data_IF_837126454439
#
_entry.id   IF_837126454439
#
_cell.length_a   1.000
_cell.length_b   1.000
_cell.length_c   1.000
_cell.angle_alpha   90.00
_cell.angle_beta   90.00
_cell.angle_gamma   90.00
#
_symmetry.space_group_name_H-M   'P 1'
#
loop_
_entity.id
_entity.type
_entity.pdbx_description
1 polymer ?
#
# COMPACT_ATOMS: atom_id res chain seq x y z
N UNK A 1 3.92 -21.77 19.98
CA UNK A 1 2.70 -20.75 20.07
C UNK A 1 2.67 -19.48 19.79
N UNK A 2 4.21 -18.68 19.22
CA UNK A 2 4.60 -17.34 19.79
C UNK A 2 5.00 -16.54 18.83
N UNK A 3 5.60 -16.88 18.08
CA UNK A 3 6.36 -16.55 16.48
C UNK A 3 5.13 -15.76 15.43
N UNK A 4 3.80 -16.48 15.16
CA UNK A 4 2.96 -15.88 14.64
C UNK A 4 2.19 -15.03 14.96
N UNK A 5 1.82 -15.00 16.58
CA UNK A 5 1.34 -14.06 16.40
C UNK A 5 2.12 -12.58 16.60
N UNK A 6 3.65 -12.73 16.95
CA UNK A 6 3.59 -11.27 16.53
C UNK A 6 4.07 -10.59 15.37
N UNK A 7 4.41 -11.85 14.04
CA UNK A 7 4.73 -11.42 13.03
C UNK A 7 3.41 -10.78 12.36
N UNK A 8 2.09 -11.32 12.67
CA UNK A 8 0.91 -10.42 12.74
C UNK A 8 0.70 -8.85 13.63
N UNK A 9 0.87 -8.69 14.72
CA UNK A 9 1.02 -7.67 15.57
C UNK A 9 1.97 -6.34 14.70
N UNK A 10 3.18 -6.75 14.23
CA UNK A 10 4.08 -5.89 13.72
C UNK A 10 3.62 -6.04 12.29
N UNK A 11 2.97 -6.57 11.38
CA UNK A 11 2.24 -6.05 10.15
C UNK A 11 1.32 -5.15 10.57
N UNK A 12 0.13 -5.45 11.53
CA UNK A 12 -0.38 -4.26 11.57
C UNK A 12 -0.19 -2.87 11.73
N UNK A 13 0.95 -3.12 12.70
CA UNK A 13 1.73 -1.76 13.23
C UNK A 13 2.15 -1.05 12.15
N UNK A 14 2.82 -2.12 11.11
CA UNK A 14 3.56 -1.63 9.51
C UNK A 14 2.19 -0.71 8.80
N UNK A 15 1.27 -1.46 8.58
CA UNK A 15 -0.06 -1.30 7.80
C UNK A 15 -0.78 0.15 8.32
N UNK A 16 -1.15 0.08 9.57
CA UNK A 16 -1.75 1.51 10.60
C UNK A 16 -0.08 2.65 9.95
N UNK A 17 0.87 2.74 10.21
CA UNK A 17 1.73 3.44 9.73
C UNK A 17 1.94 4.16 8.28
N UNK A 18 1.49 3.43 7.31
CA UNK A 18 1.39 3.27 6.18
C UNK A 18 0.04 4.21 5.49
N UNK A 19 -1.00 3.50 6.36
CA UNK A 19 -2.24 4.29 6.85
C UNK A 19 -2.70 5.66 6.98
N UNK A 20 -1.78 5.82 8.40
CA UNK A 20 -1.87 7.32 8.75
C UNK A 20 -0.64 8.14 8.02
N UNK A 21 0.38 7.99 7.00
CA UNK A 21 1.18 8.21 6.23
C UNK A 21 0.25 8.59 4.85
N UNK A 22 -0.69 7.92 4.26
CA UNK A 22 -1.36 7.73 3.27
C UNK A 22 -2.56 9.16 3.37
N UNK A 23 -3.05 9.01 4.38
CA UNK A 23 -3.89 10.13 5.03
C UNK A 23 -3.67 11.40 5.00
N UNK A 24 -2.19 11.52 5.75
CA UNK A 24 -1.79 13.13 5.65
C UNK A 24 -1.37 13.66 4.08
N UNK A 25 -1.28 12.74 3.44
CA UNK A 25 -1.23 13.31 1.86
C UNK A 25 -2.46 14.42 1.46
N UNK A 26 -2.22 15.79 0.66
CA UNK A 26 -3.34 16.17 0.02
C UNK A 26 -4.09 15.87 -0.56
N UNK A 27 -5.22 16.40 0.18
CA UNK A 27 -6.59 15.83 -0.61
C UNK A 27 -6.54 14.24 -0.47
N UNK A 28 -6.25 13.61 0.36
CA UNK A 28 -6.26 12.23 0.64
C UNK A 28 -7.39 11.63 1.65
N UNK A 29 -8.28 10.97 1.65
CA UNK A 29 -8.99 10.48 2.15
C UNK A 29 -9.05 8.69 2.42
N UNK A 30 -10.11 8.09 3.48
CA UNK A 30 -9.88 6.70 3.79
C UNK A 30 -11.55 6.55 2.84
N UNK A 31 -11.68 5.49 2.58
CA UNK A 31 -12.90 4.77 1.67
C UNK A 31 -12.94 3.14 2.26
N UNK A 32 -14.80 2.52 1.91
CA UNK A 32 -14.60 1.24 2.47
C UNK A 32 -15.75 0.88 0.81
N UNK A 33 -14.58 0.68 -0.19
CA UNK A 33 -16.18 0.24 -1.09
C UNK A 33 -16.66 -1.19 -1.10
N UNK A 34 -15.59 -1.99 -0.54
CA UNK A 34 -15.82 -3.61 -0.44
C UNK A 34 -15.97 -3.85 1.27
N UNK A 35 -15.83 -2.88 2.08
CA UNK A 35 -15.85 -3.42 3.35
C UNK A 35 -14.53 -3.15 4.12
N UNK A 36 -13.67 -3.15 3.06
CA UNK A 36 -11.88 -3.18 3.36
C UNK A 36 -11.65 -1.69 2.95
N UNK A 37 -10.32 -1.09 3.87
CA UNK A 37 -9.62 -0.07 3.56
C UNK A 37 -8.96 0.48 2.40
N UNK A 38 -9.36 1.09 1.67
CA UNK A 38 -8.75 2.04 0.81
C UNK A 38 -8.47 3.67 0.98
N UNK A 39 -7.33 3.98 0.45
CA UNK A 39 -7.46 5.75 0.98
C UNK A 39 -7.21 6.14 -1.15
N UNK A 40 -8.15 7.12 -1.10
CA UNK A 40 -8.60 7.66 -2.08
C UNK A 40 -7.81 9.61 -2.37
N UNK A 41 -7.78 9.61 -3.62
CA UNK A 41 -7.63 10.93 -4.03
C UNK A 41 -8.37 11.30 -5.06
N UNK A 42 -9.07 12.61 -5.03
CA UNK A 42 -9.67 12.63 -6.21
C UNK A 42 -10.73 11.82 -6.23
N UNK A 43 -11.71 10.99 -5.90
CA UNK A 43 -11.96 10.00 -6.48
C UNK A 43 -11.91 8.64 -6.88
N UNK A 44 -10.28 8.94 -6.96
CA UNK A 44 -9.48 7.34 -7.14
C UNK A 44 -8.00 7.01 -6.15
N UNK A 45 -8.99 5.31 -6.26
CA UNK A 45 -8.16 4.59 -5.24
C UNK A 45 -6.36 5.01 -5.53
N UNK A 46 -5.42 5.35 -4.84
CA UNK A 46 -4.10 5.32 -4.99
C UNK A 46 -3.27 4.24 -3.35
N UNK A 47 -3.74 3.73 -2.89
CA UNK A 47 -3.39 2.66 -1.76
C UNK A 47 -5.10 1.71 -1.52
N UNK A 48 -4.48 0.32 -1.61
CA UNK A 48 -5.56 -0.51 -1.10
C UNK A 48 -5.02 -1.01 0.34
N UNK A 49 -5.68 -1.20 1.63
CA UNK A 49 -4.70 -1.51 2.93
C UNK A 49 -5.60 -3.31 3.52
N UNK A 50 -5.44 -3.96 2.56
CA UNK A 50 -6.32 -5.10 3.02
C UNK A 50 -6.26 -6.17 4.48
N UNK A 51 -6.84 -6.34 5.10
CA UNK A 51 -6.49 -6.89 6.65
C UNK A 51 -5.98 -8.47 6.41
N UNK A 52 -6.68 -9.24 5.47
CA UNK A 52 -6.55 -10.93 5.30
C UNK A 52 -7.11 -11.18 4.50
N UNK A 53 -8.39 -11.35 3.56
CA UNK A 53 -9.48 -11.53 3.03
C UNK A 53 -8.97 -12.02 1.71
N UNK A 54 -7.75 -12.05 0.89
CA UNK A 54 -7.51 -11.45 -0.19
C UNK A 54 -7.68 -13.01 -1.00
N UNK A 55 -8.23 -13.80 -0.24
CA UNK A 55 -8.42 -15.09 -1.33
C UNK A 55 -9.39 -15.66 0.27
N UNK A 56 -10.43 -16.09 -0.99
CA UNK A 56 -12.11 -16.36 -0.27
C UNK A 56 -11.78 -18.17 -0.04
N UNK A 57 -11.51 -18.68 1.34
CA UNK A 57 -11.12 -20.07 1.91
C UNK A 57 -9.97 -19.98 2.21
N UNK A 58 -8.79 -19.45 2.18
CA UNK A 58 -7.64 -19.57 2.74
C UNK A 58 -7.53 -18.50 4.42
N UNK A 59 -8.13 -18.87 5.43
CA UNK A 59 -7.76 -18.36 6.51
C UNK A 59 -6.57 -17.79 6.97
N UNK A 60 -6.73 -16.45 7.29
CA UNK A 60 -5.51 -16.11 7.93
C UNK A 60 -4.74 -15.34 6.99
N UNK A 61 -4.87 -15.12 6.21
CA UNK A 61 -3.95 -14.14 5.13
C UNK A 61 -2.91 -13.40 5.79
N UNK A 62 -2.22 -12.70 5.60
CA UNK A 62 -0.93 -11.49 6.08
C UNK A 62 -2.00 -10.31 5.50
N UNK A 63 -1.89 -8.84 6.43
CA UNK A 63 -2.34 -7.93 5.83
C UNK A 63 -1.33 -7.36 5.05
N UNK A 64 -1.88 -6.41 3.98
CA UNK A 64 -1.22 -6.35 2.36
C UNK A 64 -1.33 -4.95 2.37
N UNK A 65 -0.54 -4.12 1.59
CA UNK A 65 -0.37 -3.08 1.01
C UNK A 65 -0.47 -3.11 -0.21
N UNK A 66 -0.98 -2.43 -1.43
CA UNK A 66 -1.15 -2.20 -2.56
C UNK A 66 -1.09 -1.11 -3.15
N UNK A 67 -0.25 -1.21 -3.92
CA UNK A 67 0.31 0.24 -4.46
C UNK A 67 0.80 0.37 -6.20
N UNK A 68 0.70 1.18 -6.66
CA UNK A 68 1.16 1.78 -8.13
C UNK A 68 2.37 2.42 -8.35
N UNK A 69 3.03 1.69 -8.75
CA UNK A 69 4.54 1.95 -9.21
C UNK A 69 4.68 1.80 -10.35
N UNK A 70 5.07 2.83 -10.93
CA UNK A 70 5.50 3.18 -12.21
C UNK A 70 7.23 3.82 -12.86
N UNK A 71 7.86 3.71 -11.45
CA UNK A 71 9.25 3.88 -11.42
C UNK A 71 9.73 2.27 -11.13
N UNK A 72 10.72 2.25 -12.24
CA UNK A 72 11.35 0.39 -12.76
C UNK A 72 11.72 -0.21 -11.86
N UNK A 73 12.58 0.56 -11.05
CA UNK A 73 13.21 0.28 -10.23
C UNK A 73 12.91 -0.23 -8.95
N UNK A 74 11.80 0.87 -8.43
CA UNK A 74 10.89 0.73 -6.95
C UNK A 74 9.71 -0.65 -7.78
N UNK A 75 9.03 -0.87 -8.80
CA UNK A 75 8.71 -1.99 -9.43
C UNK A 75 9.36 -3.17 -8.82
N UNK A 76 10.34 -3.10 -9.68
CA UNK A 76 11.37 -4.53 -9.24
C UNK A 76 11.72 -4.66 -7.96
N UNK A 77 11.99 -3.85 -7.59
CA UNK A 77 12.24 -3.84 -5.65
C UNK A 77 10.77 -4.72 -4.98
N UNK A 78 9.93 -3.99 -5.49
CA UNK A 78 8.56 -4.54 -4.56
C UNK A 78 8.11 -5.69 -5.17
N UNK A 79 8.67 -6.71 -6.80
CA UNK A 79 8.08 -7.68 -6.98
C UNK A 79 9.35 -8.57 -6.62
N UNK A 80 10.18 -8.44 -5.99
CA UNK A 80 11.19 -8.93 -5.02
C UNK A 80 11.07 -9.34 -3.79
N UNK A 81 9.54 -8.80 -3.08
CA UNK A 81 9.31 -9.01 -1.83
C UNK A 81 8.65 -10.21 -1.90
N UNK A 82 8.73 -10.82 -0.16
CA UNK A 82 8.86 -12.20 -0.08
C UNK A 82 6.99 -12.42 -0.73
N UNK A 83 6.25 -13.21 -1.41
CA UNK A 83 4.95 -13.40 -1.47
C UNK A 83 4.20 -12.24 -1.96
N UNK A 84 5.37 -11.75 -2.62
CA UNK A 84 4.04 -10.62 -3.71
C UNK A 84 3.65 -11.68 -4.56
N UNK A 85 2.20 -10.59 -4.81
CA UNK A 85 1.05 -11.55 -5.49
C UNK A 85 0.66 -9.93 -7.10
N UNK A 86 1.26 -10.52 -8.47
CA UNK A 86 0.62 -9.60 -9.54
C UNK A 86 -0.62 -9.58 -8.70
N UNK A 87 -1.50 -8.35 -8.64
CA UNK A 87 -2.78 -8.51 -8.03
C UNK A 87 -3.60 -8.48 -9.06
N UNK A 88 -4.27 -10.40 -8.55
CA UNK A 88 -5.69 -10.40 -9.25
C UNK A 88 -6.58 -9.61 -9.76
N UNK A 89 -7.35 -9.68 -10.64
CA UNK A 89 -8.10 -8.93 -11.63
C UNK A 89 -7.86 -7.91 -12.36
N UNK A 90 -7.04 -8.29 -13.51
CA UNK A 90 -6.49 -7.55 -14.28
C UNK A 90 -5.41 -6.29 -14.25
N UNK A 91 -5.58 -5.85 -12.36
CA UNK A 91 -4.80 -4.51 -12.19
C UNK A 91 -3.04 -4.71 -12.71
N UNK A 92 -2.87 -6.22 -12.98
CA UNK A 92 -1.03 -6.01 -13.01
C UNK A 92 -0.92 -5.49 -13.91
N UNK A 93 -1.68 -5.24 -15.06
CA UNK A 93 -0.88 -5.12 -16.21
C UNK A 93 -1.14 -3.10 -16.33
N UNK A 94 -1.15 -2.35 -15.16
CA UNK A 94 -1.08 -1.09 -14.92
C UNK A 94 -0.04 -0.30 -13.37
N UNK A 95 0.83 -1.48 -13.47
CA UNK A 95 1.86 -0.92 -12.46
C UNK A 95 1.31 -1.47 -11.03
N UNK A 96 0.27 -2.34 -10.72
CA UNK A 96 -0.29 -2.39 -9.24
C UNK A 96 0.27 -3.37 -8.85
N UNK A 97 0.99 -3.39 -7.64
CA UNK A 97 1.66 -4.28 -7.15
C UNK A 97 1.12 -4.25 -5.38
N UNK A 98 0.92 -6.09 -5.20
CA UNK A 98 0.45 -6.32 -4.12
C UNK A 98 1.46 -6.58 -3.11
N UNK A 99 1.97 -6.01 -1.79
CA UNK A 99 2.94 -6.40 -1.04
C UNK A 99 2.45 -7.41 0.70
N UNK A 100 2.65 -8.29 0.42
CA UNK A 100 2.22 -8.87 2.11
C UNK A 100 3.04 -8.76 3.28
N UNK A 101 2.42 -8.14 4.58
CA UNK A 101 3.13 -7.97 5.74
C UNK A 101 3.59 -8.95 6.21
N UNK A 102 4.30 -9.09 7.34
CA UNK A 102 4.64 -9.50 8.24
C UNK A 102 5.54 -11.07 7.94
N UNK A 103 5.98 -11.16 6.46
CA UNK A 103 7.01 -11.96 6.37
C UNK A 103 8.11 -11.26 6.41
N UNK A 104 9.16 -12.93 6.99
CA UNK A 104 10.35 -11.95 7.03
C UNK A 104 11.28 -11.59 5.60
N UNK A 105 11.57 -10.74 5.79
CA UNK A 105 12.05 -9.70 4.29
C UNK A 105 11.06 -8.88 3.73
N UNK A 106 9.86 -8.81 4.47
CA UNK A 106 8.96 -8.01 4.02
C UNK A 106 9.90 -6.44 4.05
N UNK A 107 9.38 -5.39 3.13
CA UNK A 107 9.70 -4.53 3.36
C UNK A 107 8.94 -3.66 4.95
N UNK A 108 9.61 -2.80 4.98
CA UNK A 108 9.35 -1.74 6.24
C UNK A 108 8.55 -0.69 5.80
N UNK A 109 7.92 0.16 7.08
CA UNK A 109 6.83 0.71 6.89
C UNK A 109 7.14 2.18 6.29
N UNK A 110 8.96 2.52 6.22
CA UNK A 110 9.47 3.57 5.70
C UNK A 110 9.48 3.34 3.91
N UNK A 111 10.41 2.28 3.30
CA UNK A 111 9.93 1.92 2.48
C UNK A 111 8.49 1.74 1.58
N UNK A 112 7.69 1.33 2.51
CA UNK A 112 6.23 1.17 2.00
C UNK A 112 5.73 2.99 1.77
N UNK A 113 5.95 3.61 3.14
CA UNK A 113 5.18 4.96 2.58
C UNK A 113 6.10 6.00 1.45
N UNK A 114 6.93 5.74 0.77
CA UNK A 114 7.64 5.85 -0.54
C UNK A 114 7.24 5.15 -1.66
N UNK A 115 6.78 3.96 -1.95
CA UNK A 115 6.09 3.38 -2.57
C UNK A 115 4.38 4.14 -2.78
N UNK A 116 4.16 4.57 -1.39
CA UNK A 116 2.36 5.08 -1.44
C UNK A 116 2.55 6.10 -1.86
N UNK A 117 3.28 7.28 -1.92
CA UNK A 117 3.87 8.53 -2.20
C UNK A 117 3.75 8.65 -3.82
N UNK A 118 4.80 7.51 -4.22
CA UNK A 118 4.94 7.42 -5.48
C UNK A 118 3.21 6.87 -6.44
N UNK A 119 2.60 5.87 -5.81
CA UNK A 119 1.34 6.03 -6.24
C UNK A 119 0.59 6.75 -6.30
N UNK A 120 0.48 8.35 -4.94
CA UNK A 120 -0.12 9.28 -4.98
C UNK A 120 0.60 10.36 -6.44
N UNK A 121 1.45 10.37 -6.32
CA UNK A 121 1.76 11.01 -7.40
C UNK A 121 1.54 10.75 -8.95
N UNK A 122 1.22 9.34 -9.04
CA UNK A 122 0.96 8.99 -10.59
C UNK A 122 -0.43 8.91 -10.50
N UNK A 123 -1.69 9.42 -9.45
CA UNK A 123 -3.28 9.08 -9.66
C UNK A 123 -3.66 10.40 -9.21
N UNK A 124 -2.82 11.26 -8.58
CA UNK A 124 -3.69 12.65 -7.96
C UNK A 124 -3.21 14.04 -8.92
N UNK A 125 -4.18 14.54 -8.83
CA UNK A 125 -3.91 15.86 -10.25
C UNK A 125 -3.01 16.68 -9.57
N UNK A 126 -2.27 17.67 -10.60
CA UNK A 126 -1.27 18.04 -10.73
C UNK A 126 -1.26 19.27 -9.61
N UNK A 127 -2.14 19.63 -8.94
CA UNK A 127 -2.29 20.76 -8.40
C UNK A 127 -1.87 19.68 -6.95
N UNK A 128 -2.70 19.00 -6.58
CA UNK A 128 -2.47 18.41 -5.15
C UNK A 128 -0.74 17.66 -5.29
N UNK A 129 -0.47 17.22 -6.68
CA UNK A 129 1.19 16.97 -6.38
C UNK A 129 2.25 18.19 -6.17
N UNK A 130 2.04 19.44 -6.86
CA UNK A 130 2.80 20.48 -6.27
C UNK A 130 2.52 21.18 -4.94
N UNK A 131 1.17 20.94 -4.45
CA UNK A 131 0.82 21.02 -2.83
C UNK A 131 1.82 19.88 -1.92
N UNK A 132 1.84 19.33 -2.30
CA UNK A 132 3.13 17.86 -1.56
C UNK A 132 4.15 18.24 -1.74
N UNK A 133 4.54 18.67 -3.00
CA UNK A 133 5.85 19.22 -3.31
C UNK A 133 5.95 20.68 -2.78
N UNK A 134 5.46 21.67 -1.87
CA UNK A 134 5.51 22.64 -1.72
C UNK A 134 5.40 22.60 0.00
N UNK A 135 4.88 21.69 0.61
CA UNK A 135 5.11 20.99 2.06
C UNK A 135 6.45 20.20 2.09
N UNK A 136 6.86 19.63 1.03
CA UNK A 136 8.07 18.93 1.72
C UNK A 136 9.93 20.35 1.74
N UNK A 137 9.51 21.05 0.91
CA UNK A 137 10.57 22.33 0.56
C UNK A 137 10.48 23.11 2.04
N UNK A 138 9.47 22.91 2.65
CA UNK A 138 9.17 23.86 3.91
C UNK A 138 9.71 23.61 4.96
#
# INVERSE_FOLDING_TARGET
MSDRTRGRGDAQAVRERVREFALGLPGAYEDFPWGESVVKVNRKIFVFLFLGHLVAGQGDSPPTVTVKLTDPEAHAHAMSAPGTLLTGYGLGRSGWVTIPLGEPGAPDAELLCDWVEESYRTVAPRRLVAELDARAAG
#
